data_IF_559056677190
#
_entry.id   IF_559056677190
#
_cell.length_a   1.000
_cell.length_b   1.000
_cell.length_c   1.000
_cell.angle_alpha   90.00
_cell.angle_beta   90.00
_cell.angle_gamma   90.00
#
_symmetry.space_group_name_H-M   'P 1'
#
loop_
_entity.id
_entity.type
_entity.pdbx_description
1 polymer ?
#
# COMPACT_ATOMS: atom_id res chain seq x y z
N UNK A 1 -5.39 -13.74 -6.21
CA UNK A 1 -4.44 -12.82 -4.76
C UNK A 1 -3.77 -12.34 -5.28
N UNK A 2 -3.35 -10.86 -4.23
CA UNK A 2 -2.58 -9.26 -4.38
C UNK A 2 -1.25 -9.99 -5.11
N UNK A 3 -0.34 -11.05 -4.91
CA UNK A 3 0.68 -10.71 -5.76
C UNK A 3 0.53 -11.66 -7.38
N UNK A 4 0.24 -12.31 -7.42
CA UNK A 4 -0.19 -13.00 -8.64
C UNK A 4 -1.26 -11.88 -9.46
N UNK A 5 -1.69 -10.72 -9.27
CA UNK A 5 -2.39 -10.05 -9.93
C UNK A 5 -1.47 -8.80 -10.33
N UNK A 6 -0.57 -8.06 -9.16
CA UNK A 6 0.34 -7.45 -9.39
C UNK A 6 1.74 -7.90 -10.26
N UNK A 7 2.03 -9.52 -10.50
CA UNK A 7 3.09 -10.18 -11.17
C UNK A 7 2.23 -9.98 -12.47
N UNK A 8 1.02 -10.14 -12.81
CA UNK A 8 0.20 -10.04 -14.26
C UNK A 8 0.53 -8.51 -14.65
N UNK A 9 0.39 -7.85 -13.64
CA UNK A 9 0.32 -6.38 -14.44
C UNK A 9 1.71 -6.10 -14.88
N UNK A 10 2.64 -6.36 -13.85
CA UNK A 10 4.07 -5.86 -14.76
C UNK A 10 4.08 -6.43 -15.70
N UNK A 11 4.35 -8.26 -15.47
CA UNK A 11 4.76 -8.79 -16.93
C UNK A 11 4.11 -8.46 -18.25
N UNK A 12 2.53 -7.79 -17.76
CA UNK A 12 1.66 -7.24 -19.23
C UNK A 12 2.03 -5.97 -19.68
N UNK A 13 2.52 -4.85 -18.77
CA UNK A 13 2.08 -3.58 -18.74
C UNK A 13 3.36 -2.61 -18.32
N UNK A 14 3.93 -3.44 -18.38
CA UNK A 14 6.04 -2.61 -17.85
C UNK A 14 6.32 -3.32 -19.06
N UNK A 15 7.54 -2.70 -19.46
CA UNK A 15 8.80 -2.69 -20.28
C UNK A 15 10.08 -3.79 -19.10
N UNK A 16 10.66 -3.99 -20.54
CA UNK A 16 11.91 -4.92 -20.12
C UNK A 16 13.42 -4.18 -19.74
N UNK A 17 12.75 -2.70 -18.77
CA UNK A 17 13.70 -1.78 -18.73
C UNK A 17 13.94 -1.24 -16.93
N UNK A 18 15.07 -0.93 -16.33
CA UNK A 18 15.07 -0.36 -15.45
C UNK A 18 13.98 1.23 -14.82
N UNK A 19 14.13 1.82 -16.34
CA UNK A 19 13.02 2.70 -16.28
C UNK A 19 11.92 2.83 -17.15
N UNK A 20 10.58 3.09 -16.45
CA UNK A 20 9.45 3.11 -17.18
C UNK A 20 9.01 4.74 -17.61
N UNK A 21 8.76 4.72 -18.95
CA UNK A 21 9.00 5.99 -19.33
C UNK A 21 7.11 5.89 -19.35
N UNK A 22 6.02 6.35 -19.01
CA UNK A 22 4.54 6.91 -18.79
C UNK A 22 4.14 6.98 -20.03
N UNK A 23 4.59 8.05 -20.55
CA UNK A 23 4.07 8.77 -21.40
C UNK A 23 4.72 8.22 -22.99
N UNK A 24 3.99 8.65 -23.63
CA UNK A 24 4.16 8.86 -25.43
C UNK A 24 5.36 10.22 -25.39
N UNK A 25 5.01 10.85 -26.50
CA UNK A 25 6.03 11.41 -26.82
C UNK A 25 5.18 12.77 -27.35
N UNK A 26 5.36 14.18 -26.15
CA UNK A 26 5.05 15.25 -25.99
C UNK A 26 5.95 16.14 -27.01
N UNK A 27 5.44 16.66 -28.37
CA UNK A 27 6.06 17.15 -28.97
C UNK A 27 5.92 19.33 -28.64
N UNK A 28 7.07 19.91 -28.90
CA UNK A 28 7.74 20.48 -27.83
C UNK A 28 7.38 22.41 -28.58
N UNK A 29 8.49 21.56 -30.15
CA UNK A 29 8.20 22.36 -30.77
C UNK A 29 7.72 22.38 -32.29
N UNK A 30 6.96 23.09 -33.06
CA UNK A 30 6.80 23.43 -34.13
C UNK A 30 7.60 21.95 -35.77
N UNK A 31 9.03 22.36 -35.77
CA UNK A 31 9.54 21.67 -36.46
C UNK A 31 10.21 20.52 -36.20
N UNK A 32 9.66 20.24 -34.80
CA UNK A 32 10.33 18.56 -34.01
C UNK A 32 11.40 18.30 -33.37
N UNK A 33 12.21 19.32 -33.35
CA UNK A 33 13.53 19.56 -32.74
C UNK A 33 13.77 19.78 -31.03
N UNK A 34 12.38 19.54 -30.56
CA UNK A 34 12.42 19.93 -29.18
C UNK A 34 11.05 19.03 -28.75
N UNK A 35 11.10 17.82 -27.90
CA UNK A 35 9.88 17.24 -27.19
C UNK A 35 10.33 16.43 -25.67
N UNK A 36 9.59 16.15 -24.66
CA UNK A 36 9.71 15.33 -23.94
C UNK A 36 8.54 14.66 -23.67
N UNK A 37 8.88 14.03 -22.66
CA UNK A 37 7.92 12.45 -22.00
C UNK A 37 8.97 12.83 -20.53
N UNK A 38 7.41 12.10 -20.03
CA UNK A 38 7.73 11.92 -18.00
C UNK A 38 8.17 10.14 -18.08
N UNK A 39 9.24 10.37 -17.23
CA UNK A 39 10.31 9.12 -16.79
C UNK A 39 9.70 8.75 -15.31
N UNK A 40 9.25 7.75 -15.06
CA UNK A 40 9.76 7.19 -13.65
C UNK A 40 10.38 6.07 -13.55
N UNK A 41 11.48 6.42 -12.32
CA UNK A 41 12.78 6.12 -11.85
C UNK A 41 12.02 5.68 -10.60
N UNK A 42 12.98 4.31 -10.37
CA UNK A 42 12.82 4.17 -8.99
C UNK A 42 13.56 4.58 -7.64
N UNK A 43 12.94 4.94 -6.47
CA UNK A 43 13.52 5.63 -5.53
C UNK A 43 14.66 5.02 -4.99
N UNK A 44 15.56 5.49 -4.44
CA UNK A 44 16.59 5.17 -3.78
C UNK A 44 16.76 4.82 -2.43
N UNK A 45 15.84 4.68 -1.52
CA UNK A 45 15.50 4.74 -0.44
C UNK A 45 14.81 3.36 0.22
N UNK A 46 14.03 3.81 1.57
CA UNK A 46 13.42 2.89 1.56
C UNK A 46 12.18 2.73 1.83
N UNK A 47 11.22 1.78 1.65
CA UNK A 47 9.41 1.67 1.80
C UNK A 47 9.14 1.72 3.43
N UNK A 48 8.78 2.32 4.10
CA UNK A 48 8.50 1.99 5.72
C UNK A 48 6.47 1.73 5.53
N UNK A 49 6.08 0.17 5.78
CA UNK A 49 5.11 0.27 5.71
C UNK A 49 4.38 0.15 7.39
N UNK A 50 3.91 1.02 7.76
CA UNK A 50 3.18 0.54 9.50
C UNK A 50 1.58 0.56 8.85
N UNK A 51 1.52 -1.00 9.33
CA UNK A 51 0.14 -1.85 9.43
C UNK A 51 -0.54 -1.62 10.51
N UNK A 52 -1.77 -2.13 10.08
CA UNK A 52 -3.26 -2.15 11.53
C UNK A 52 -2.85 -3.60 11.19
N UNK A 53 -3.65 -4.05 12.72
CA UNK A 53 -3.85 -5.45 13.28
C UNK A 53 -4.99 -6.41 12.43
N UNK A 54 -5.58 -6.14 11.42
CA UNK A 54 -6.57 -6.01 10.95
C UNK A 54 -6.33 -7.44 9.53
N UNK A 55 -5.36 -6.72 9.04
CA UNK A 55 -4.76 -7.74 7.70
C UNK A 55 -3.05 -8.02 7.89
N UNK A 56 -2.64 -8.80 9.17
CA UNK A 56 -1.75 -9.13 8.79
C UNK A 56 -0.65 -9.85 7.96
N UNK A 57 -1.70 -10.67 7.20
CA UNK A 57 -0.72 -10.90 5.60
C UNK A 57 -1.30 -10.40 4.91
N UNK A 58 -2.62 -9.77 4.08
CA UNK A 58 -2.84 -8.59 2.71
C UNK A 58 -2.41 -7.27 2.94
N UNK A 59 -2.54 -6.78 4.36
CA UNK A 59 -2.12 -4.84 4.62
C UNK A 59 -0.48 -5.35 4.13
N UNK A 60 0.05 -6.57 4.47
CA UNK A 60 1.32 -6.61 4.44
C UNK A 60 1.80 -6.37 2.95
N UNK A 61 0.95 -7.78 2.03
CA UNK A 61 1.34 -8.02 0.72
C UNK A 61 0.93 -7.15 -0.24
N UNK A 62 -0.04 -6.65 0.31
CA UNK A 62 -0.80 -5.48 -0.70
C UNK A 62 0.17 -3.64 -1.00
N UNK A 63 0.84 -3.63 -0.38
CA UNK A 63 1.96 -2.54 -0.17
C UNK A 63 2.85 -3.10 -0.79
N UNK A 64 3.84 -4.40 -0.15
CA UNK A 64 4.99 -5.33 -0.65
C UNK A 64 4.91 -5.36 -2.15
N UNK A 65 3.80 -5.49 -2.74
CA UNK A 65 3.85 -6.24 -4.26
C UNK A 65 4.20 -4.91 -5.15
N UNK A 66 3.44 -3.75 -5.07
CA UNK A 66 4.00 -2.62 -5.87
C UNK A 66 5.30 -1.81 -5.16
N UNK A 67 5.96 -2.07 -3.97
CA UNK A 67 7.08 -1.77 -3.69
C UNK A 67 8.31 -2.26 -4.15
N UNK A 68 8.24 -3.50 -4.41
CA UNK A 68 8.81 -4.34 -4.79
C UNK A 68 8.73 -3.79 -6.45
N UNK A 69 7.77 -3.98 -7.10
CA UNK A 69 7.50 -3.95 -8.32
C UNK A 69 7.92 -2.26 -8.79
N UNK A 70 7.84 -1.29 -7.64
CA UNK A 70 8.36 -0.03 -7.91
C UNK A 70 10.01 -0.23 -7.70
N UNK A 71 10.38 -1.46 -7.75
CA UNK A 71 11.92 -1.19 -7.72
C UNK A 71 12.24 -0.58 -5.92
N UNK A 72 12.11 -0.66 -4.99
CA UNK A 72 12.04 -0.44 -3.45
C UNK A 72 12.05 -1.51 -2.35
N UNK A 73 13.56 -1.60 -1.83
CA UNK A 73 13.23 -2.75 -0.66
C UNK A 73 12.43 -2.13 0.60
N UNK A 74 11.65 -2.88 1.46
CA UNK A 74 10.33 -2.55 2.12
C UNK A 74 11.17 -2.96 4.07
N UNK A 75 10.80 -1.72 4.62
CA UNK A 75 10.58 -2.17 6.10
C UNK A 75 9.36 -2.26 6.76
N UNK A 76 8.70 -3.51 7.29
CA UNK A 76 7.49 -3.55 7.76
C UNK A 76 7.23 -3.66 9.26
N UNK A 77 6.47 -2.64 9.31
CA UNK A 77 6.02 -2.72 10.75
C UNK A 77 4.67 -3.24 10.90
N UNK A 78 4.30 -4.42 11.88
CA UNK A 78 2.68 -4.77 11.99
C UNK A 78 2.54 -3.87 13.50
N UNK A 79 0.86 -4.06 13.44
CA UNK A 79 0.67 -3.78 14.42
C UNK A 79 0.67 -5.21 15.78
N UNK A 80 1.30 -4.99 16.18
CA UNK A 80 1.83 -5.86 17.43
C UNK A 80 0.72 -6.95 18.48
N UNK A 81 -0.22 -6.61 17.73
CA UNK A 81 -1.37 -7.75 18.18
C UNK A 81 -1.43 -9.03 17.64
N UNK A 82 -1.14 -8.73 15.81
CA UNK A 82 -1.07 -9.75 15.53
C UNK A 82 -0.12 -9.60 14.38
N UNK A 83 1.39 -9.82 14.43
CA UNK A 83 2.55 -9.55 14.10
C UNK A 83 3.25 -10.90 14.02
N UNK A 84 3.03 -11.97 14.70
CA UNK A 84 2.93 -13.14 14.88
C UNK A 84 3.01 -13.75 13.15
N UNK A 85 1.62 -13.35 12.27
CA UNK A 85 1.06 -13.59 11.04
C UNK A 85 2.49 -13.25 9.77
N UNK A 86 2.44 -11.74 10.16
CA UNK A 86 3.02 -11.44 9.43
C UNK A 86 4.95 -11.70 9.43
N UNK A 87 5.25 -12.11 10.59
CA UNK A 87 6.48 -12.42 10.92
C UNK A 87 6.44 -14.04 10.18
N UNK A 88 5.60 -14.81 10.26
CA UNK A 88 5.93 -16.15 9.42
C UNK A 88 5.80 -15.78 7.98
N UNK A 89 5.02 -15.15 7.45
CA UNK A 89 4.90 -14.64 6.12
C UNK A 89 6.54 -13.82 5.71
N UNK A 90 7.13 -13.13 6.62
CA UNK A 90 7.91 -12.59 6.24
C UNK A 90 9.28 -13.50 6.35
N UNK A 91 9.23 -14.59 7.10
CA UNK A 91 9.76 -15.69 7.36
C UNK A 91 10.24 -16.88 5.88
N UNK A 92 8.55 -16.77 5.56
CA UNK A 92 8.33 -17.96 4.50
C UNK A 92 9.21 -17.59 3.16
N UNK A 93 9.40 -15.63 2.94
CA UNK A 93 9.91 -15.04 1.98
C UNK A 93 11.31 -15.12 1.94
N UNK A 94 11.83 -14.79 2.99
CA UNK A 94 13.26 -14.84 3.39
C UNK A 94 13.92 -16.31 3.29
N UNK A 95 13.42 -16.85 3.63
CA UNK A 95 13.81 -18.59 3.96
C UNK A 95 13.81 -19.63 2.25
N UNK A 96 13.08 -18.93 1.34
CA UNK A 96 12.97 -18.94 -0.11
C UNK A 96 14.22 -18.68 -0.95
N UNK A 97 14.88 -17.81 -0.28
CA UNK A 97 16.46 -17.40 -1.25
C UNK A 97 15.34 -16.40 -2.44
N UNK A 98 14.46 -16.66 -3.34
CA UNK A 98 13.43 -16.03 -4.48
C UNK A 98 13.75 -14.34 -3.96
N UNK A 99 14.24 -13.39 -3.16
CA UNK A 99 14.37 -12.08 -2.90
C UNK A 99 15.63 -11.96 -2.58
N UNK A 100 16.07 -10.43 -3.14
CA UNK A 100 18.04 -10.50 -2.38
C UNK A 100 17.59 -10.03 -1.03
N UNK A 101 18.64 -10.24 -0.47
CA UNK A 101 19.14 -9.77 0.98
C UNK A 101 18.98 -8.63 0.73
N UNK A 102 18.22 -7.82 2.16
CA UNK A 102 17.41 -6.28 2.40
C UNK A 102 16.44 -6.26 1.59
N UNK A 103 16.14 -6.60 0.39
CA UNK A 103 14.52 -6.43 0.12
C UNK A 103 13.26 -6.18 0.54
N UNK A 104 13.67 -6.74 1.79
CA UNK A 104 12.28 -7.04 2.65
C UNK A 104 13.13 -6.49 4.40
N UNK A 105 12.53 -6.06 5.37
CA UNK A 105 12.89 -6.60 6.89
C UNK A 105 11.69 -6.37 7.68
N UNK A 106 11.24 -6.59 8.99
CA UNK A 106 10.55 -6.68 9.50
C UNK A 106 10.88 -6.03 11.55
N UNK A 107 9.86 -5.46 11.61
CA UNK A 107 10.38 -4.81 13.10
C UNK A 107 8.77 -5.31 13.97
N UNK A 108 8.62 -5.84 14.87
CA UNK A 108 8.13 -6.46 15.77
C UNK A 108 8.51 -5.92 17.43
N UNK A 109 7.14 -4.60 16.93
CA UNK A 109 7.13 -3.94 18.43
C UNK A 109 7.08 -2.42 18.09
N UNK A 110 7.92 -1.40 18.54
CA UNK A 110 7.80 0.08 18.60
C UNK A 110 9.20 0.28 16.93
N UNK A 111 8.88 0.96 16.20
CA UNK A 111 9.95 1.49 14.99
C UNK A 111 11.34 2.28 15.99
N UNK A 112 10.57 2.47 17.31
CA UNK A 112 11.98 3.14 17.36
C UNK A 112 12.19 4.54 17.43
N UNK A 113 13.62 4.95 16.68
CA UNK A 113 14.14 5.90 16.37
C UNK A 113 14.21 5.92 14.53
N UNK A 114 13.92 4.77 14.04
CA UNK A 114 13.48 4.63 12.52
C UNK A 114 13.17 5.58 12.01
N UNK A 115 12.08 6.70 11.90
CA UNK A 115 11.37 8.03 11.42
C UNK A 115 11.99 8.80 11.90
N UNK A 116 12.77 9.11 12.45
CA UNK A 116 13.82 10.05 12.85
C UNK A 116 15.28 10.36 11.98
N UNK A 117 15.36 9.05 11.55
CA UNK A 117 16.55 8.88 10.31
C UNK A 117 16.53 8.78 8.75
N UNK A 118 15.18 8.28 8.63
CA UNK A 118 14.32 8.97 7.22
C UNK A 118 15.61 9.86 6.20
N UNK A 119 15.66 9.55 5.16
CA UNK A 119 15.89 10.52 4.11
C UNK A 119 14.50 10.94 3.03
N UNK A 120 15.11 11.96 2.34
CA UNK A 120 13.83 12.08 0.95
C UNK A 120 13.49 11.21 0.43
N UNK A 121 14.44 10.23 0.33
CA UNK A 121 14.02 8.80 -1.16
C UNK A 121 13.50 7.76 -0.66
N UNK A 122 13.16 8.24 0.84
CA UNK A 122 12.30 7.18 1.70
C UNK A 122 10.67 7.46 1.51
N UNK A 123 9.80 6.56 1.53
CA UNK A 123 8.53 6.42 1.70
C UNK A 123 7.71 6.05 3.16
N UNK A 124 6.96 6.79 3.34
CA UNK A 124 6.35 5.89 4.62
C UNK A 124 4.60 5.96 3.92
N UNK A 125 4.36 4.39 4.11
CA UNK A 125 2.58 4.29 4.18
C UNK A 125 2.03 3.85 5.61
N UNK A 126 1.93 4.34 6.05
CA UNK A 126 0.29 4.22 7.31
C UNK A 126 -0.99 3.72 6.98
N UNK A 127 -1.08 2.86 7.95
CA UNK A 127 -2.59 1.99 7.80
C UNK A 127 -3.01 1.72 9.38
N UNK A 128 -3.79 2.56 9.90
CA UNK A 128 -4.75 2.68 11.80
C UNK A 128 -5.43 3.87 11.76
N UNK A 129 -5.22 4.00 13.05
CA UNK A 129 -6.12 5.19 13.48
C UNK A 129 -5.86 6.59 13.14
N UNK A 130 -7.08 7.25 12.86
CA UNK A 130 -6.99 9.10 12.76
C UNK A 130 -5.53 9.54 13.58
N UNK A 131 -5.68 9.60 14.92
CA UNK A 131 -5.24 10.38 15.73
C UNK A 131 -3.57 9.55 15.36
N UNK A 132 -3.43 8.32 15.39
CA UNK A 132 -1.81 8.00 15.20
C UNK A 132 -1.32 8.53 14.11
N UNK A 133 -1.92 8.25 12.60
CA UNK A 133 -1.59 8.88 11.55
C UNK A 133 -1.27 10.63 11.48
N UNK A 134 -2.23 10.90 12.32
CA UNK A 134 -1.88 12.88 12.25
C UNK A 134 -1.02 12.30 13.02
N UNK A 135 -0.71 11.81 14.24
CA UNK A 135 0.57 12.35 15.26
C UNK A 135 2.20 12.06 14.49
N UNK A 136 2.20 10.79 13.06
CA UNK A 136 2.90 10.49 12.46
C UNK A 136 3.27 11.45 11.62
N UNK A 137 2.39 11.84 10.80
CA UNK A 137 2.14 12.82 9.55
C UNK A 137 3.35 14.16 10.32
N UNK A 138 3.27 14.60 11.45
CA UNK A 138 3.77 15.82 11.98
C UNK A 138 5.25 15.46 12.42
N UNK A 139 5.55 14.26 11.69
CA UNK A 139 6.87 13.81 12.47
C UNK A 139 7.36 15.20 12.27
N UNK A 140 8.97 15.76 12.66
CA UNK A 140 10.00 16.33 12.59
C UNK A 140 10.69 16.04 11.01
N UNK A 141 11.51 15.02 11.05
CA UNK A 141 11.92 14.37 9.74
C UNK A 141 11.03 14.17 8.43
N UNK A 142 10.28 13.77 8.87
CA UNK A 142 9.12 13.58 7.23
C UNK A 142 8.76 14.72 7.18
N UNK A 143 8.35 15.68 7.52
CA UNK A 143 7.51 17.37 6.87
C UNK A 143 9.09 18.32 6.72
N UNK A 144 10.01 17.65 7.37
CA UNK A 144 11.59 18.73 6.95
C UNK A 144 12.24 18.03 5.81
N UNK A 145 12.11 16.99 6.09
CA UNK A 145 12.85 16.00 4.58
C UNK A 145 11.93 16.07 3.00
N UNK A 146 10.43 16.68 3.58
CA UNK A 146 9.37 16.75 2.26
C UNK A 146 9.48 14.94 1.80
N UNK A 147 9.28 13.71 2.82
CA UNK A 147 9.06 12.23 2.46
C UNK A 147 7.41 12.31 2.59
N UNK A 148 7.43 11.25 0.93
CA UNK A 148 5.69 11.13 1.26
C UNK A 148 5.23 10.18 1.86
N UNK A 149 4.23 11.15 2.74
CA UNK A 149 3.33 10.15 4.17
C UNK A 149 2.43 9.82 3.36
N UNK A 150 1.81 8.47 2.90
CA UNK A 150 0.20 8.25 2.64
C UNK A 150 -0.46 7.47 4.22
N UNK A 151 -1.42 8.02 3.98
CA UNK A 151 -2.32 7.54 5.48
C UNK A 151 -3.89 7.16 4.84
N UNK A 152 -3.95 6.05 6.28
CA UNK A 152 -5.14 5.27 6.10
C UNK A 152 -5.89 5.37 7.28
N UNK A 153 -6.85 5.70 7.56
CA UNK A 153 -7.47 5.78 8.51
C UNK A 153 -8.95 5.18 8.52
N UNK A 154 -9.79 5.13 9.53
CA UNK A 154 -10.81 5.10 10.17
C UNK A 154 -11.98 5.66 8.87
N UNK A 155 -13.06 5.42 8.66
CA UNK A 155 -14.10 5.58 8.04
C UNK A 155 -15.78 5.04 8.35
N UNK A 156 -16.19 5.97 8.11
CA UNK A 156 -17.61 5.30 8.02
C UNK A 156 -18.53 4.97 6.33
N UNK A 157 -18.16 4.30 6.47
CA UNK A 157 -18.76 3.53 5.18
C UNK A 157 -20.36 3.32 5.01
N UNK A 158 -20.69 3.87 3.92
CA UNK A 158 -22.03 3.76 3.65
C UNK A 158 -22.54 3.15 2.69
N UNK A 159 -23.68 2.28 2.76
CA UNK A 159 -24.80 1.63 2.13
C UNK A 159 -26.40 1.89 1.86
N UNK A 160 -26.05 2.41 0.61
CA UNK A 160 -27.72 3.56 0.35
C UNK A 160 -28.37 2.61 -0.35
N UNK A 161 -29.64 2.41 0.18
CA UNK A 161 -30.61 1.89 -0.91
C UNK A 161 -31.40 3.15 -1.77
N UNK A 162 -31.55 2.27 -2.59
CA UNK A 162 -32.00 3.46 -3.83
C UNK A 162 -33.76 3.59 -3.57
N UNK A 163 -34.41 4.46 -3.63
CA UNK A 163 -35.70 5.04 -3.57
C UNK A 163 -36.52 3.92 -4.21
N UNK A 164 -36.20 3.29 -5.29
CA UNK A 164 -36.87 2.63 -6.44
C UNK A 164 -36.63 1.01 -6.06
N UNK A 165 -35.58 0.85 -5.21
CA UNK A 165 -35.77 -0.81 -4.58
C UNK A 165 -37.21 -0.87 -3.34
N UNK A 166 -38.02 -2.06 -3.63
CA UNK A 166 -38.89 -2.42 -2.98
C UNK A 166 -39.19 -3.74 -2.34
N UNK A 167 -39.62 -4.31 -1.35
CA UNK A 167 -39.05 -5.43 -0.79
C UNK A 167 -39.29 -6.80 -1.66
N UNK A 168 -40.10 -6.65 -2.58
CA UNK A 168 -40.40 -8.04 -3.33
C UNK A 168 -39.21 -7.84 -4.54
N UNK A 169 -38.55 -6.80 -4.75
CA UNK A 169 -37.70 -6.88 -6.06
C UNK A 169 -36.27 -7.77 -5.45
N UNK A 170 -35.72 -8.52 -6.24
CA UNK A 170 -34.29 -9.41 -5.91
C UNK A 170 -33.35 -8.34 -5.27
N UNK A 171 -33.23 -6.87 -5.41
CA UNK A 171 -32.28 -6.27 -4.79
C UNK A 171 -32.14 -5.88 -3.57
N UNK A 172 -33.96 -6.01 -2.87
CA UNK A 172 -33.52 -5.65 -1.45
C UNK A 172 -33.29 -6.63 -1.10
N UNK A 173 -33.26 -8.66 -1.27
CA UNK A 173 -32.53 -8.99 -0.93
C UNK A 173 -31.07 -9.40 -1.00
N UNK A 174 -30.75 -8.93 -1.91
CA UNK A 174 -29.19 -8.44 -1.93
C UNK A 174 -28.67 -7.68 -0.86
N UNK A 175 -29.56 -6.63 -1.07
CA UNK A 175 -28.74 -5.38 0.02
C UNK A 175 -28.52 -5.93 1.52
N UNK A 176 -29.61 -6.23 1.36
CA UNK A 176 -30.04 -7.16 3.09
C UNK A 176 -28.71 -8.13 3.52
N UNK A 177 -28.70 -9.14 1.91
CA UNK A 177 -26.80 -9.89 2.08
C UNK A 177 -25.77 -9.59 2.49
N UNK A 178 -25.71 -8.79 1.44
CA UNK A 178 -24.39 -7.60 1.70
C UNK A 178 -23.83 -6.77 2.91
N UNK A 179 -24.98 -5.99 3.32
CA UNK A 179 -24.87 -5.38 4.74
C UNK A 179 -24.65 -6.22 5.79
N UNK A 180 -25.21 -7.61 5.78
CA UNK A 180 -24.80 -8.87 6.84
C UNK A 180 -23.63 -9.28 6.97
N UNK A 181 -23.36 -9.50 5.47
CA UNK A 181 -22.36 -10.11 4.86
C UNK A 181 -20.89 -9.33 5.62
N UNK A 182 -21.12 -7.64 5.11
CA UNK A 182 -20.12 -6.78 5.36
C UNK A 182 -19.70 -6.51 6.71
N UNK A 183 -21.20 -6.31 7.31
CA UNK A 183 -21.20 -6.38 9.39
C UNK A 183 -19.96 -7.45 9.96
N UNK A 184 -20.56 -9.10 9.41
CA UNK A 184 -20.16 -9.72 9.91
C UNK A 184 -18.83 -10.47 10.10
N UNK A 185 -18.66 -10.28 8.38
CA UNK A 185 -17.24 -10.66 8.20
C UNK A 185 -16.00 -10.63 8.94
N UNK A 186 -15.58 -11.19 9.36
CA UNK A 186 -14.27 -10.55 10.12
C UNK A 186 -14.42 -10.00 11.74
N UNK A 187 -15.41 -10.15 12.01
CA UNK A 187 -16.79 -9.63 12.78
C UNK A 187 -16.16 -7.76 12.81
N UNK A 188 -16.18 -7.26 11.65
CA UNK A 188 -16.19 -6.14 11.75
C UNK A 188 -15.57 -5.69 11.51
N UNK A 189 -14.27 -6.01 11.56
CA UNK A 189 -12.58 -5.80 11.87
C UNK A 189 -12.38 -5.19 10.37
N UNK A 190 -12.63 -4.99 9.36
CA UNK A 190 -12.15 -4.60 8.16
C UNK A 190 -12.26 -3.07 7.86
N UNK A 191 -11.45 -2.00 7.20
CA UNK A 191 -11.59 -1.04 6.75
C UNK A 191 -12.42 -0.70 5.98
N UNK A 192 -13.06 -1.62 5.21
CA UNK A 192 -13.95 -1.13 3.76
C UNK A 192 -15.44 -2.16 4.60
#
# INVERSE_FOLDING_TARGET
GTLFTYASLGSRELPDDTLWPEDELIPLSKEGGFAARHVLTSKSGVAVHINAFNFPCWGMLEKLAPTWLGGMPAIIKPATATAQLTQAMVKSIVDSGLVPEGAISLICGSAGDLLDHLDSQDVVTFTGSAATGQMLRVQPNIVAKSIPFTMEADSLNCCVLGEDVTPDQPEFALFIREVVREMTTKAGQKCT
#
